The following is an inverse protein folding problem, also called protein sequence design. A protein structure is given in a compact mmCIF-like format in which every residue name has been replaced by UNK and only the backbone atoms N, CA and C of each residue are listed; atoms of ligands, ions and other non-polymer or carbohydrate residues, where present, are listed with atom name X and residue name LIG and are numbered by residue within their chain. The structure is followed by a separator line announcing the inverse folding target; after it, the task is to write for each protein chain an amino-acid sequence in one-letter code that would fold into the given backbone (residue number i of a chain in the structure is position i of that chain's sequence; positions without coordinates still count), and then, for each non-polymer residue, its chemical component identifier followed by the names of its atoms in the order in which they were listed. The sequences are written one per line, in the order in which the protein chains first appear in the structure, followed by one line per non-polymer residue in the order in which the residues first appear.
data_IF_285430979717
#
_entry.id   IF_285430979717
#
_cell.length_a   1.000
_cell.length_b   1.000
_cell.length_c   1.000
_cell.angle_alpha   90.00
_cell.angle_beta   90.00
_cell.angle_gamma   90.00
#
_symmetry.space_group_name_H-M   'P 1'
#
loop_
_entity.id
_entity.type
_entity.pdbx_description
1 polymer ?
#
# COMPACT_ATOMS: atom_id res chain seq x y z
N UNK A 1 -7.39 -20.80 18.73
CA UNK A 1 -8.69 -21.52 18.79
C UNK A 1 -9.16 -22.27 17.60
N UNK A 2 -9.84 -23.38 17.83
CA UNK A 2 -10.94 -23.96 16.73
C UNK A 2 -11.83 -23.85 17.02
N UNK A 3 -12.95 -23.30 15.57
CA UNK A 3 -14.84 -23.30 15.85
C UNK A 3 -14.77 -23.95 14.58
N UNK A 4 -15.52 -25.08 14.77
CA UNK A 4 -15.81 -25.73 13.57
C UNK A 4 -14.32 -26.20 13.17
N UNK A 5 -14.22 -26.28 11.85
CA UNK A 5 -13.02 -26.59 11.17
C UNK A 5 -12.09 -25.75 10.81
N UNK A 6 -12.78 -24.76 11.82
CA UNK A 6 -11.68 -23.52 11.03
C UNK A 6 -10.43 -23.25 12.31
N UNK A 7 -9.69 -22.78 12.22
CA UNK A 7 -8.67 -22.49 12.97
C UNK A 7 -8.40 -20.66 12.92
N UNK A 8 -8.79 -20.26 14.50
CA UNK A 8 -9.34 -18.70 14.70
C UNK A 8 -7.61 -18.49 15.73
N UNK A 9 -7.32 -17.12 15.00
CA UNK A 9 -5.82 -16.64 16.03
C UNK A 9 -6.42 -15.51 16.86
N UNK A 10 -6.83 -15.59 17.98
CA UNK A 10 -7.16 -15.06 18.81
C UNK A 10 -6.45 -14.33 20.08
N UNK A 11 -5.23 -14.45 20.06
CA UNK A 11 -4.02 -13.63 20.89
C UNK A 11 -3.32 -12.78 19.70
N UNK A 12 -4.36 -11.90 19.26
CA UNK A 12 -4.30 -10.61 18.54
C UNK A 12 -3.47 -9.34 19.03
N UNK A 13 -2.08 -9.10 19.54
CA UNK A 13 -1.90 -7.71 19.35
C UNK A 13 -2.26 -6.79 19.34
N UNK A 14 -2.41 -5.48 19.73
CA UNK A 14 -2.53 -4.12 19.62
C UNK A 14 -1.04 -3.34 19.80
N UNK A 15 -1.14 -3.18 21.08
CA UNK A 15 0.06 -1.67 21.28
C UNK A 15 1.55 -3.04 21.18
N UNK A 16 2.38 -2.32 19.98
CA UNK A 16 3.70 -3.30 19.57
C UNK A 16 4.40 -3.00 20.47
N UNK A 17 4.17 -1.43 21.41
CA UNK A 17 5.20 -1.46 22.98
C UNK A 17 5.20 -2.33 23.55
N UNK A 18 3.79 -2.73 24.27
CA UNK A 18 3.68 -4.08 24.68
C UNK A 18 4.45 -4.91 24.56
N UNK A 19 4.46 -5.48 23.46
CA UNK A 19 4.82 -7.23 23.25
C UNK A 19 6.32 -7.16 23.10
N UNK A 20 6.78 -8.22 23.93
CA UNK A 20 8.11 -8.68 24.15
C UNK A 20 9.11 -8.98 22.96
N UNK A 21 10.39 -7.83 22.62
CA UNK A 21 11.08 -8.03 21.65
C UNK A 21 12.12 -9.20 21.45
N UNK A 22 11.98 -9.93 22.26
CA UNK A 22 12.47 -11.58 22.35
C UNK A 22 10.91 -12.62 21.30
N UNK A 23 10.24 -12.05 20.86
CA UNK A 23 9.16 -12.52 19.91
C UNK A 23 8.76 -12.26 18.72
N UNK A 24 9.88 -10.89 18.55
CA UNK A 24 9.75 -9.81 17.57
C UNK A 24 10.80 -10.62 16.70
N UNK A 25 10.49 -10.45 15.55
CA UNK A 25 11.75 -10.71 13.97
C UNK A 25 11.99 -9.05 13.75
N UNK A 26 13.41 -8.92 13.17
CA UNK A 26 14.25 -7.73 12.85
C UNK A 26 13.36 -6.69 12.41
N UNK A 27 12.40 -6.41 11.23
CA UNK A 27 11.65 -5.72 10.89
C UNK A 27 10.84 -4.99 12.03
N UNK A 28 9.93 -5.69 12.78
CA UNK A 28 9.17 -5.18 14.15
C UNK A 28 9.84 -4.62 14.99
N UNK A 29 11.25 -5.43 15.84
CA UNK A 29 12.29 -4.51 16.16
C UNK A 29 12.36 -2.95 15.94
N UNK A 30 12.67 -3.12 14.87
CA UNK A 30 13.19 -1.41 13.86
C UNK A 30 12.14 -0.62 14.58
N UNK A 31 10.53 -1.00 13.89
CA UNK A 31 9.60 -0.67 14.04
C UNK A 31 9.44 -0.31 15.81
N UNK A 32 9.28 -1.11 16.38
CA UNK A 32 9.32 -1.13 18.17
C UNK A 32 10.29 0.50 18.62
N UNK A 33 11.54 0.62 18.04
CA UNK A 33 12.48 1.26 18.66
C UNK A 33 11.86 2.68 17.97
N UNK A 34 11.41 2.80 16.79
CA UNK A 34 11.25 3.69 16.03
C UNK A 34 10.30 4.68 16.67
N UNK A 35 8.82 4.12 17.33
CA UNK A 35 7.80 4.08 18.23
C UNK A 35 7.92 5.02 19.05
N UNK A 36 9.62 4.22 20.34
CA UNK A 36 9.68 4.18 21.25
C UNK A 36 10.20 5.70 21.42
N UNK A 37 11.10 5.71 19.91
CA UNK A 37 11.46 7.20 19.57
C UNK A 37 10.74 8.42 19.57
N UNK A 38 9.72 8.10 18.89
CA UNK A 38 8.28 8.82 18.54
C UNK A 38 7.86 9.06 19.73
N UNK A 39 7.17 8.61 20.43
CA UNK A 39 6.61 8.51 21.74
C UNK A 39 7.36 9.51 22.88
N UNK A 40 8.37 10.32 22.64
CA UNK A 40 9.05 11.07 23.22
C UNK A 40 8.53 12.16 22.54
N UNK A 41 8.01 12.65 21.53
CA UNK A 41 7.72 13.87 21.11
C UNK A 41 5.65 13.93 21.33
N UNK A 42 4.81 12.98 22.00
CA UNK A 42 3.78 13.02 22.91
C UNK A 42 3.00 11.54 22.61
N UNK A 43 1.63 11.16 22.87
CA UNK A 43 1.10 9.85 23.28
C UNK A 43 1.00 9.11 21.81
N UNK A 44 1.14 8.34 22.01
CA UNK A 44 0.48 7.07 20.51
C UNK A 44 -0.81 6.18 21.01
N UNK A 45 -1.43 7.04 19.92
CA UNK A 45 -2.73 5.63 20.43
C UNK A 45 -2.63 4.83 19.62
N UNK A 46 -2.95 3.47 19.91
CA UNK A 46 -2.67 2.10 19.12
C UNK A 46 -3.88 1.60 19.32
N UNK A 47 -4.73 1.11 17.83
CA UNK A 47 -5.78 0.84 17.21
C UNK A 47 -5.95 -0.24 16.81
N UNK A 48 -6.48 -1.41 16.68
CA UNK A 48 -6.76 -2.71 15.91
C UNK A 48 -8.07 -2.31 14.89
N UNK A 49 -7.79 -2.04 13.82
CA UNK A 49 -8.37 -1.76 13.15
C UNK A 49 -9.52 -3.55 12.18
N UNK A 50 -10.56 -3.27 12.20
CA UNK A 50 -11.74 -4.13 11.63
C UNK A 50 -12.76 -3.88 10.98
N UNK A 51 -13.29 -4.51 9.65
CA UNK A 51 -14.18 -4.47 9.27
C UNK A 51 -15.35 -3.21 9.85
N UNK A 52 -15.82 -2.36 10.00
CA UNK A 52 -16.49 -1.58 9.97
C UNK A 52 -16.26 -0.29 10.99
N UNK A 53 -14.60 -0.33 11.03
CA UNK A 53 -14.42 1.01 12.06
C UNK A 53 -14.29 2.20 11.38
N UNK A 54 -14.97 2.72 10.36
CA UNK A 54 -14.97 3.46 9.75
C UNK A 54 -14.28 4.93 10.50
N UNK A 55 -15.21 4.90 12.26
CA UNK A 55 -15.13 5.68 12.53
C UNK A 55 -13.22 6.20 12.45
N UNK A 56 -12.34 5.29 13.04
CA UNK A 56 -11.22 5.43 12.68
C UNK A 56 -10.82 6.65 11.88
N UNK A 57 -11.14 6.69 10.60
CA UNK A 57 -10.68 8.31 9.82
C UNK A 57 -11.90 9.40 9.57
N UNK A 58 -12.40 9.56 10.79
CA UNK A 58 -13.65 10.60 11.10
C UNK A 58 -13.60 12.19 11.13
N UNK A 59 -11.93 12.19 11.06
CA UNK A 59 -10.86 13.10 11.09
C UNK A 59 -10.89 14.03 9.28
N UNK A 60 -11.03 12.84 8.62
CA UNK A 60 -11.13 12.78 6.98
C UNK A 60 -12.62 13.60 6.67
N UNK A 61 -13.63 13.48 7.29
CA UNK A 61 -14.74 13.68 7.04
C UNK A 61 -15.20 15.33 6.82
N UNK A 62 -14.39 16.29 7.61
CA UNK A 62 -14.11 17.48 7.82
C UNK A 62 -13.47 18.22 5.91
N UNK A 63 -12.86 17.10 5.78
CA UNK A 63 -12.39 17.39 4.13
C UNK A 63 -12.93 16.79 3.03
N UNK A 64 -14.13 16.28 3.11
CA UNK A 64 -15.25 15.38 2.37
C UNK A 64 -14.55 14.06 2.09
N UNK A 65 -13.68 13.47 2.86
CA UNK A 65 -13.05 12.47 2.80
C UNK A 65 -14.29 11.21 3.26
N UNK A 66 -14.36 10.61 3.07
CA UNK A 66 -15.69 9.04 3.67
C UNK A 66 -14.30 8.24 3.43
N UNK A 67 -14.44 7.18 4.13
CA UNK A 67 -13.45 5.86 4.55
C UNK A 67 -14.55 4.79 5.07
N UNK A 68 -14.16 3.63 4.36
CA UNK A 68 -14.70 2.51 4.67
C UNK A 68 -13.54 1.81 5.43
N UNK A 69 -13.54 0.63 6.08
CA UNK A 69 -12.94 -0.20 6.81
C UNK A 69 -13.61 -1.65 6.28
N UNK A 70 -13.20 -2.34 5.44
CA UNK A 70 -14.02 -3.05 4.55
C UNK A 70 -13.44 -4.27 5.21
N UNK A 71 -12.30 -4.69 5.96
CA UNK A 71 -11.19 -5.74 6.32
C UNK A 71 -10.50 -5.12 7.44
N UNK A 72 -9.69 -6.29 7.92
CA UNK A 72 -9.99 -7.73 8.14
C UNK A 72 -11.16 -7.94 8.81
N UNK A 73 -11.90 -9.01 8.40
CA UNK A 73 -13.08 -9.65 8.66
C UNK A 73 -12.32 -10.48 10.38
N UNK A 74 -13.03 -9.80 11.35
CA UNK A 74 -12.97 -10.45 12.39
C UNK A 74 -14.02 -11.86 12.62
N UNK A 75 -13.49 -13.19 13.31
CA UNK A 75 -14.71 -14.20 14.06
C UNK A 75 -14.84 -13.92 15.56
N UNK A 76 -15.38 -13.67 15.83
CA UNK A 76 -15.39 -13.97 17.86
C UNK A 76 -15.35 -15.58 17.75
N UNK A 77 -14.85 -15.40 18.75
CA UNK A 77 -14.62 -16.80 19.78
C UNK A 77 -14.57 -16.64 20.96
N UNK A 78 -15.32 -17.13 22.06
CA UNK A 78 -14.87 -17.37 23.69
C UNK A 78 -14.71 -15.59 23.64
N UNK A 79 -15.77 -15.00 23.27
CA UNK A 79 -15.97 -13.23 23.85
C UNK A 79 -14.71 -12.51 23.21
N UNK A 80 -13.98 -13.51 22.61
CA UNK A 80 -12.83 -12.27 21.97
C UNK A 80 -12.78 -12.03 20.23
N UNK A 81 -12.49 -11.47 19.78
CA UNK A 81 -12.50 -11.31 17.85
C UNK A 81 -11.06 -11.68 18.09
N UNK A 82 -11.25 -12.83 16.48
CA UNK A 82 -9.88 -13.19 16.21
C UNK A 82 -9.86 -13.24 14.56
N UNK A 83 -8.92 -13.58 13.96
CA UNK A 83 -8.50 -13.44 12.71
C UNK A 83 -8.53 -15.62 12.57
N UNK A 84 -9.24 -15.40 11.10
CA UNK A 84 -9.64 -16.76 10.70
C UNK A 84 -8.06 -17.15 9.91
N UNK A 85 -7.54 -18.45 10.79
CA UNK A 85 -5.72 -18.94 9.67
C UNK A 85 -6.65 -18.84 8.15
N UNK A 86 -5.94 -18.71 7.20
CA UNK A 86 -6.26 -18.95 5.85
C UNK A 86 -5.50 -20.48 5.46
N UNK A 87 -6.19 -21.47 6.25
CA UNK A 87 -5.32 -23.06 5.61
C UNK A 87 -5.13 -23.34 7.53
N UNK A 88 -4.75 -25.04 7.54
CA UNK A 88 -4.77 -25.53 8.67
C UNK A 88 -3.01 -25.01 9.01
N UNK A 89 -2.75 -24.79 10.07
CA UNK A 89 -1.61 -23.94 10.67
C UNK A 89 -0.81 -25.12 10.97
N UNK A 90 0.62 -24.91 10.70
CA UNK A 90 1.02 -26.10 11.41
C UNK A 90 1.14 -26.46 12.82
N UNK A 91 1.52 -27.73 13.21
CA UNK A 91 1.45 -27.50 15.00
C UNK A 91 2.79 -27.16 15.55
N UNK A 92 2.38 -26.31 16.68
CA UNK A 92 2.87 -25.84 17.27
C UNK A 92 3.15 -24.47 17.86
N UNK A 93 4.20 -23.68 18.75
CA UNK A 93 4.13 -22.61 19.09
C UNK A 93 4.34 -21.54 18.24
N UNK A 94 5.21 -21.86 16.88
CA UNK A 94 6.10 -21.15 15.91
C UNK A 94 5.38 -20.92 14.68
N UNK A 95 3.88 -20.91 14.44
CA UNK A 95 3.09 -20.83 13.33
C UNK A 95 3.57 -19.86 12.28
N UNK A 96 4.38 -19.01 12.71
CA UNK A 96 4.37 -17.38 11.55
C UNK A 96 6.36 -17.39 11.88
N UNK A 97 7.52 -18.55 12.33
CA UNK A 97 8.38 -18.61 11.59
C UNK A 97 8.85 -18.46 10.25
N UNK A 98 9.16 -17.19 9.41
CA UNK A 98 9.67 -17.66 8.02
C UNK A 98 10.07 -18.83 7.60
N UNK A 99 9.29 -19.72 6.79
CA UNK A 99 9.36 -20.83 6.69
C UNK A 99 8.93 -22.19 6.40
N UNK A 100 8.01 -22.75 5.95
CA UNK A 100 7.38 -23.88 5.26
C UNK A 100 8.19 -25.30 6.98
N UNK A 101 7.20 -24.86 7.99
CA UNK A 101 7.32 -25.77 8.88
C UNK A 101 7.39 -26.83 8.24
N UNK A 102 8.24 -28.55 7.96
CA UNK A 102 7.99 -29.58 7.60
C UNK A 102 6.41 -30.11 7.74
N UNK A 103 6.22 -29.94 8.62
CA UNK A 103 4.30 -30.71 9.25
C UNK A 103 2.99 -29.07 8.64
N UNK A 104 3.80 -28.09 8.05
CA UNK A 104 2.59 -27.44 7.15
C UNK A 104 2.02 -28.30 6.14
N UNK A 105 0.65 -27.71 6.28
CA UNK A 105 -0.87 -28.30 5.52
C UNK A 105 -1.39 -27.26 5.08
N UNK A 106 -1.12 -26.04 5.25
CA UNK A 106 -1.80 -24.70 4.54
C UNK A 106 -0.73 -24.33 3.87
N UNK A 107 -0.71 -22.81 3.30
CA UNK A 107 -0.19 -22.25 2.05
C UNK A 107 1.11 -21.34 2.87
N UNK A 108 1.40 -20.66 4.04
CA UNK A 108 2.29 -20.21 4.48
C UNK A 108 1.70 -19.16 5.98
N UNK A 109 2.58 -19.01 6.61
CA UNK A 109 2.23 -18.14 7.62
C UNK A 109 2.29 -16.52 6.37
N UNK A 110 2.45 -16.32 6.05
CA UNK A 110 2.78 -14.84 5.10
C UNK A 110 1.50 -15.04 4.19
N UNK A 111 0.97 -15.98 3.83
CA UNK A 111 -0.30 -15.98 2.96
C UNK A 111 -1.48 -15.66 3.97
N UNK A 112 -1.55 -16.20 5.29
CA UNK A 112 -2.55 -16.11 6.20
C UNK A 112 -2.29 -14.37 6.33
N UNK A 113 -0.96 -13.77 7.01
CA UNK A 113 -0.49 -11.86 7.33
C UNK A 113 -1.15 -11.82 5.43
N UNK A 114 -0.89 -11.81 4.61
CA UNK A 114 -1.33 -10.91 3.24
C UNK A 114 -2.62 -11.40 3.37
N UNK A 115 -3.31 -12.13 3.34
CA UNK A 115 -5.14 -12.33 3.88
C UNK A 115 -5.55 -11.36 4.56
N UNK A 116 -5.19 -11.30 5.59
CA UNK A 116 -5.71 -10.25 6.94
C UNK A 116 -5.41 -8.57 6.76
N UNK A 117 -4.69 -8.36 5.09
CA UNK A 117 -4.82 -7.00 5.07
C UNK A 117 -5.59 -6.20 5.43
N UNK A 118 -5.45 -4.87 5.19
CA UNK A 118 -6.32 -3.88 5.95
C UNK A 118 -7.27 -3.55 4.42
N UNK A 119 -8.41 -3.40 4.79
CA UNK A 119 -9.34 -3.13 3.20
C UNK A 119 -9.62 -1.61 3.64
N UNK A 120 -9.28 -1.02 3.15
CA UNK A 120 -9.82 0.73 2.76
C UNK A 120 -10.39 0.99 1.57
N UNK A 121 -11.73 1.41 1.54
CA UNK A 121 -12.30 2.15 0.47
C UNK A 121 -12.49 3.68 1.18
N UNK A 122 -11.92 4.77 0.30
CA UNK A 122 -11.85 6.00 0.05
C UNK A 122 -12.75 6.90 -0.57
N UNK A 123 -13.96 7.43 -0.91
CA UNK A 123 -14.71 8.23 -1.48
C UNK A 123 -14.27 9.66 -0.82
N UNK A 124 -13.97 10.62 -2.37
CA UNK A 124 -14.24 11.65 -2.39
C UNK A 124 -14.77 12.20 -3.48
N UNK A 125 -16.26 12.99 -3.09
CA UNK A 125 -16.70 13.28 -4.03
C UNK A 125 -17.72 11.69 -4.56
N UNK A 126 -17.58 12.25 -5.98
CA UNK A 126 -18.18 11.09 -7.05
C UNK A 126 -17.25 9.90 -7.63
N UNK A 127 -15.73 9.87 -6.81
CA UNK A 127 -14.71 8.69 -7.11
C UNK A 127 -14.56 8.01 -5.76
N UNK A 128 -14.60 6.89 -6.52
CA UNK A 128 -14.16 5.63 -5.12
C UNK A 128 -12.63 5.15 -5.31
N UNK A 129 -12.44 4.74 -4.24
CA UNK A 129 -10.53 4.40 -4.30
C UNK A 129 -10.64 3.09 -3.82
N UNK A 130 -10.54 1.65 -3.97
CA UNK A 130 -9.86 0.42 -3.01
C UNK A 130 -8.70 0.27 -2.76
N UNK A 131 -8.26 -0.19 -1.81
CA UNK A 131 -6.93 -0.02 -1.21
C UNK A 131 -7.16 -1.47 -0.82
N UNK A 132 -6.73 -2.50 -1.66
CA UNK A 132 -6.84 -4.24 -1.07
C UNK A 132 -5.59 -4.53 -0.34
N UNK A 133 -4.97 -3.95 0.19
CA UNK A 133 -3.27 -4.64 0.80
C UNK A 133 -2.71 -5.88 -0.32
N UNK A 134 -2.55 -6.58 0.44
CA UNK A 134 -2.06 -8.13 -0.37
C UNK A 134 -3.25 -9.20 -0.51
N UNK A 135 -4.61 -8.67 -0.32
CA UNK A 135 -5.57 -9.69 -0.38
C UNK A 135 -4.94 -11.14 -1.50
N UNK A 136 -5.11 -12.28 -1.18
CA UNK A 136 -5.35 -13.36 -1.79
C UNK A 136 -6.47 -14.29 -2.51
N UNK A 137 -6.62 -15.01 -3.06
CA UNK A 137 -7.62 -15.54 -3.53
C UNK A 137 -9.02 -15.93 -2.05
N UNK A 138 -7.82 -16.81 -1.51
CA UNK A 138 -8.90 -17.43 -0.56
C UNK A 138 -9.79 -15.90 0.44
N UNK A 139 -8.61 -14.65 0.74
CA UNK A 139 -9.35 -13.66 1.58
C UNK A 139 -10.21 -13.05 0.64
N UNK A 140 -9.79 -12.92 -0.64
CA UNK A 140 -10.68 -12.13 -1.70
C UNK A 140 -12.39 -12.98 -1.90
N UNK A 141 -12.18 -14.09 -1.67
CA UNK A 141 -13.48 -14.99 -1.60
C UNK A 141 -13.82 -14.70 -0.42
N UNK A 142 -13.66 -14.94 1.07
CA UNK A 142 -13.65 -14.88 1.70
C UNK A 142 -14.64 -13.34 2.28
N UNK A 143 -14.08 -12.48 1.76
CA UNK A 143 -14.92 -10.91 1.59
C UNK A 143 -15.76 -10.99 0.81
N UNK A 144 -15.99 -11.14 0.05
CA UNK A 144 -17.26 -11.29 -0.94
C UNK A 144 -18.09 -11.99 -0.61
N UNK A 145 -18.02 -13.28 0.38
CA UNK A 145 -18.89 -13.89 1.09
C UNK A 145 -19.56 -13.15 2.25
N UNK A 146 -18.90 -12.69 2.98
CA UNK A 146 -19.70 -11.94 4.35
C UNK A 146 -18.84 -10.77 4.59
N UNK A 147 -19.05 -9.84 3.73
CA UNK A 147 -18.84 -8.31 3.46
C UNK A 147 -20.30 -7.86 2.88
N UNK A 148 -21.21 -6.98 3.55
CA UNK A 148 -22.60 -6.26 3.41
C UNK A 148 -22.81 -5.72 2.28
N UNK A 149 -21.10 -5.05 1.55
CA UNK A 149 -21.52 -3.53 0.87
C UNK A 149 -20.69 -4.27 -0.91
N UNK A 150 -21.32 -3.27 -1.65
CA UNK A 150 -20.75 -2.92 -2.87
C UNK A 150 -19.72 -2.77 -2.60
N UNK A 151 -18.43 -3.81 -3.76
CA UNK A 151 -16.98 -3.51 -3.80
C UNK A 151 -16.99 -2.23 -4.85
N UNK A 152 -17.11 -1.79 -5.84
CA UNK A 152 -17.42 -1.08 -6.49
C UNK A 152 -16.54 -0.16 -6.34
N UNK A 153 -15.44 0.34 -7.38
CA UNK A 153 -14.50 1.63 -7.47
C UNK A 153 -13.99 2.14 -8.44
N UNK A 154 -14.02 3.47 -8.72
CA UNK A 154 -13.06 3.97 -10.01
C UNK A 154 -11.78 3.78 -9.60
N UNK A 155 -10.90 3.47 -8.71
CA UNK A 155 -9.70 3.68 -8.64
C UNK A 155 -9.37 2.67 -7.61
N UNK A 156 -8.63 1.35 -8.62
CA UNK A 156 -8.32 0.29 -7.39
C UNK A 156 -6.88 -0.04 -7.71
N UNK A 157 -6.19 0.09 -6.39
CA UNK A 157 -5.02 -0.52 -5.79
C UNK A 157 -5.06 -2.04 -6.23
N UNK A 158 -4.38 -2.30 -7.44
CA UNK A 158 -4.56 -4.48 -7.33
C UNK A 158 -3.54 -4.39 -6.01
N UNK A 159 -4.12 -5.81 -5.41
CA UNK A 159 -3.72 -6.55 -4.59
C UNK A 159 -2.58 -7.26 -4.67
N UNK A 160 -1.62 -7.34 -3.72
CA UNK A 160 -0.44 -8.54 -3.86
C UNK A 160 0.51 -8.01 -4.74
N UNK A 161 0.91 -6.84 -5.59
CA UNK A 161 1.61 -6.97 -6.34
C UNK A 161 1.48 -7.14 -7.80
N UNK A 162 -0.07 -7.46 -8.02
CA UNK A 162 0.11 -7.91 -9.09
C UNK A 162 -0.04 -9.77 -9.59
N UNK A 163 -0.46 -10.38 -8.55
CA UNK A 163 0.25 -11.75 -8.16
C UNK A 163 -1.04 -12.73 -9.14
N UNK A 164 -1.03 -13.78 -9.29
CA UNK A 164 -1.71 -14.72 -9.83
C UNK A 164 -3.19 -15.14 -8.74
N UNK A 165 -2.50 -15.30 -7.53
CA UNK A 165 -3.62 -15.19 -6.91
C UNK A 165 -4.71 -14.66 -6.26
N UNK A 166 -5.51 -14.48 -7.37
CA UNK A 166 -6.70 -13.72 -7.04
C UNK A 166 -7.73 -14.66 -7.30
N UNK A 167 -9.09 -14.08 -7.02
CA UNK A 167 -10.45 -14.59 -7.41
C UNK A 167 -10.95 -13.72 -8.98
N UNK A 168 -11.31 -14.21 -9.51
CA UNK A 168 -11.82 -13.49 -10.59
C UNK A 168 -13.11 -12.51 -10.50
N UNK A 169 -14.01 -13.20 -9.22
CA UNK A 169 -14.89 -12.47 -8.94
C UNK A 169 -15.07 -11.43 -8.09
N UNK A 170 -13.38 -11.34 -7.23
CA UNK A 170 -13.45 -10.05 -7.50
C UNK A 170 -12.95 -9.10 -7.71
N UNK A 171 -12.14 -9.54 -8.64
CA UNK A 171 -11.90 -8.40 -9.59
C UNK A 171 -13.48 -8.07 -10.24
N UNK A 172 -14.25 -8.78 -10.62
CA UNK A 172 -15.73 -8.55 -11.25
C UNK A 172 -16.52 -7.71 -10.05
N UNK A 173 -16.71 -7.99 -9.01
CA UNK A 173 -17.08 -6.99 -7.86
C UNK A 173 -16.94 -5.44 -8.03
N UNK A 174 -14.97 -5.34 -7.86
CA UNK A 174 -14.31 -4.17 -8.09
C UNK A 174 -14.84 -3.42 -9.37
N UNK A 175 -14.90 -4.14 -10.27
CA UNK A 175 -15.11 -3.61 -11.39
C UNK A 175 -14.35 -2.15 -12.13
N UNK A 176 -13.06 -2.30 -11.77
CA UNK A 176 -12.45 -1.24 -11.93
C UNK A 176 -12.53 -0.24 -13.22
N UNK A 177 -12.12 1.27 -13.30
CA UNK A 177 -11.82 2.03 -14.30
C UNK A 177 -10.71 2.32 -14.58
N UNK A 178 -9.96 2.38 -13.24
CA UNK A 178 -8.23 2.21 -13.49
C UNK A 178 -8.20 1.50 -12.45
N UNK A 179 -6.70 0.59 -12.98
CA UNK A 179 -6.05 -0.07 -12.02
C UNK A 179 -4.62 0.15 -11.94
N UNK A 180 -4.51 0.45 -10.80
CA UNK A 180 -2.98 0.75 -10.49
C UNK A 180 -1.50 -0.60 -9.76
N UNK A 181 -1.14 -0.83 -10.66
CA UNK A 181 -0.20 -2.59 -10.11
C UNK A 181 0.79 -1.68 -9.58
N UNK A 182 1.53 -1.74 -8.35
CA UNK A 182 2.85 -2.02 -7.74
C UNK A 182 3.53 -3.26 -7.63
N UNK A 183 4.22 -3.30 -8.95
CA UNK A 183 5.04 -4.71 -9.34
C UNK A 183 6.38 -4.18 -9.18
N UNK A 184 7.26 -5.34 -9.26
CA UNK A 184 8.57 -5.01 -9.13
C UNK A 184 9.45 -6.37 -9.25
N UNK A 185 10.46 -6.61 -10.00
CA UNK A 185 11.46 -7.76 -9.56
C UNK A 185 11.78 -7.79 -8.39
N UNK A 186 12.11 -8.71 -7.34
CA UNK A 186 13.18 -8.68 -6.29
C UNK A 186 14.24 -9.37 -7.12
N UNK A 187 14.97 -10.31 -6.30
CA UNK A 187 16.18 -11.31 -6.71
C UNK A 187 15.70 -12.54 -7.23
N UNK A 188 17.00 -13.06 -8.14
CA UNK A 188 16.53 -14.29 -8.66
C UNK A 188 16.98 -15.66 -8.20
N UNK A 189 16.81 -15.55 -6.95
CA UNK A 189 15.94 -16.30 -5.49
C UNK A 189 14.47 -16.26 -5.10
N UNK A 190 13.64 -15.58 -5.83
CA UNK A 190 12.68 -15.76 -5.26
C UNK A 190 11.90 -15.19 -6.48
N UNK A 191 11.02 -16.43 -7.41
CA UNK A 191 10.08 -16.05 -8.72
C UNK A 191 8.42 -15.30 -8.36
N UNK A 192 8.77 -14.03 -8.37
CA UNK A 192 7.67 -13.03 -7.74
C UNK A 192 7.91 -12.22 -9.43
N UNK A 193 7.36 -12.73 -10.61
CA UNK A 193 7.42 -12.37 -11.54
C UNK A 193 6.16 -11.81 -11.67
N UNK A 194 5.46 -10.27 -11.28
CA UNK A 194 4.38 -9.93 -11.05
C UNK A 194 4.57 -8.35 -12.11
N UNK A 195 3.23 -7.92 -13.15
CA UNK A 195 1.77 -8.77 -12.90
C UNK A 195 2.55 -9.50 -13.75
N UNK A 196 1.00 -11.06 -12.86
CA UNK A 196 0.91 -11.84 -13.92
C UNK A 196 -0.42 -11.50 -15.02
N UNK A 197 -0.17 -12.46 -16.36
CA UNK A 197 -0.81 -11.94 -17.63
C UNK A 197 -2.17 -12.69 -17.30
N UNK A 198 -2.44 -13.17 -16.78
CA UNK A 198 -3.83 -13.76 -16.02
C UNK A 198 -4.93 -12.47 -15.28
N UNK A 199 -4.23 -11.98 -14.01
CA UNK A 199 -4.52 -10.64 -13.89
C UNK A 199 -4.44 -9.48 -14.89
N UNK A 200 -3.60 -9.17 -15.44
CA UNK A 200 -3.82 -8.14 -16.49
C UNK A 200 -4.86 -8.29 -17.12
N UNK A 201 -5.43 -9.52 -17.87
CA UNK A 201 -7.00 -10.42 -18.82
C UNK A 201 -7.91 -10.03 -17.97
N UNK A 202 -7.79 -10.19 -16.75
CA UNK A 202 -8.98 -10.33 -15.37
C UNK A 202 -9.27 -8.74 -15.60
N UNK A 203 -8.30 -7.84 -14.80
CA UNK A 203 -8.73 -6.57 -14.86
C UNK A 203 -9.19 -5.57 -16.25
N UNK A 204 -8.60 -6.32 -17.07
CA UNK A 204 -9.21 -5.68 -18.40
C UNK A 204 -10.96 -5.92 -19.23
N UNK A 205 -11.47 -7.65 -18.68
CA UNK A 205 -12.11 -8.29 -18.69
C UNK A 205 -13.13 -7.48 -18.26
N UNK A 206 -13.19 -7.27 -16.80
CA UNK A 206 -14.49 -6.83 -15.61
C UNK A 206 -14.03 -5.31 -15.44
N UNK A 207 -13.61 -4.89 -16.41
CA UNK A 207 -13.79 -3.11 -16.23
C UNK A 207 -15.17 -3.05 -16.96
N UNK A 208 -15.55 -1.70 -16.11
CA UNK A 208 -16.96 -1.15 -16.53
C UNK A 208 -16.90 -0.50 -18.03
N UNK A 209 -15.98 0.04 -18.36
CA UNK A 209 -15.72 0.41 -19.21
C UNK A 209 -14.77 0.07 -20.68
N UNK A 210 -15.18 0.50 -21.79
CA UNK A 210 -14.58 0.06 -23.13
C UNK A 210 -12.60 0.12 -22.94
N UNK A 211 -12.70 1.11 -22.66
CA UNK A 211 -10.61 1.62 -22.80
C UNK A 211 -10.42 1.85 -20.48
N UNK A 212 -10.28 0.05 -20.30
CA UNK A 212 -9.27 0.47 -18.85
C UNK A 212 -8.31 0.76 -19.29
N UNK A 213 -7.68 1.76 -17.73
CA UNK A 213 -6.16 2.15 -17.64
C UNK A 213 -5.95 0.71 -16.48
N UNK A 214 -4.90 0.07 -17.39
CA UNK A 214 -3.80 -0.39 -16.33
C UNK A 214 -2.57 -0.15 -16.13
N UNK A 215 -2.34 0.75 -14.67
CA UNK A 215 -0.94 1.22 -14.83
C UNK A 215 -0.27 0.33 -14.33
N UNK A 216 1.54 0.63 -14.36
CA UNK A 216 1.98 -0.31 -13.50
C UNK A 216 3.11 0.51 -13.14
N UNK A 217 3.67 0.47 -11.63
CA UNK A 217 4.54 1.69 -11.20
C UNK A 217 5.53 0.26 -10.25
N UNK A 218 6.98 0.84 -10.32
CA UNK A 218 8.13 -0.37 -9.85
C UNK A 218 7.76 -0.40 -8.19
N UNK A 219 7.81 -1.16 -7.56
CA UNK A 219 8.32 -0.91 -5.96
C UNK A 219 9.61 -0.69 -5.84
N UNK A 220 10.39 -0.60 -6.67
CA UNK A 220 11.83 -0.14 -6.16
C UNK A 220 11.34 0.65 -7.14
N UNK A 221 12.02 2.06 -5.86
CA UNK A 221 12.34 3.52 -6.85
C UNK A 221 13.40 3.34 -7.83
N UNK A 222 13.40 3.45 -9.35
CA UNK A 222 14.64 3.40 -9.49
C UNK A 222 15.16 4.99 -9.15
N UNK A 223 16.68 4.33 -8.97
CA UNK A 223 17.67 5.51 -8.75
C UNK A 223 18.58 5.62 -10.21
N UNK A 224 18.76 6.87 -10.15
CA UNK A 224 20.04 7.22 -11.22
C UNK A 224 20.90 7.17 -9.89
N UNK A 225 21.94 6.45 -10.58
CA UNK A 225 23.67 6.24 -10.17
C UNK A 225 24.34 7.56 -10.75
N UNK A 226 24.37 8.52 -9.52
CA UNK A 226 24.62 10.18 -10.02
C UNK A 226 26.41 9.91 -10.01
N UNK A 227 27.06 8.95 -9.49
CA UNK A 227 28.63 8.91 -8.95
C UNK A 227 28.75 9.26 -7.95
N UNK A 228 30.32 9.79 -7.69
CA UNK A 228 30.92 10.80 -7.06
C UNK A 228 30.11 12.43 -6.93
N UNK A 229 29.30 13.02 -6.64
CA UNK A 229 29.26 14.28 -6.65
C UNK A 229 29.74 15.14 -5.25
N UNK A 230 30.01 16.68 -6.27
CA UNK A 230 29.88 17.83 -4.97
C UNK A 230 28.97 18.58 -5.08
N UNK A 231 28.23 18.79 -4.19
CA UNK A 231 27.17 19.21 -4.03
C UNK A 231 26.67 20.63 -4.74
N UNK A 232 25.93 21.03 -5.81
CA UNK A 232 25.51 22.46 -6.30
C UNK A 232 25.02 23.41 -5.59
N UNK A 233 24.85 23.13 -3.98
CA UNK A 233 24.16 24.41 -2.85
C UNK A 233 25.61 25.37 -2.47
N UNK A 234 26.88 25.30 -3.30
CA UNK A 234 27.73 25.93 -2.62
C UNK A 234 28.05 26.82 -3.25
N UNK A 235 27.53 28.15 -3.38
CA UNK A 235 28.05 29.09 -4.18
C UNK A 235 27.50 30.14 -3.15
N UNK A 236 28.03 29.74 -1.98
CA UNK A 236 28.53 30.96 -0.79
C UNK A 236 29.99 31.27 -1.38
N UNK A 237 30.00 32.72 -1.42
CA UNK A 237 30.92 33.54 -1.94
C UNK A 237 31.96 33.65 -0.59
N UNK A 238 33.28 33.32 -0.45
CA UNK A 238 34.15 33.62 0.49
C UNK A 238 33.99 34.64 1.41
N UNK A 239 32.82 35.67 1.04
CA UNK A 239 32.78 36.77 1.81
C UNK A 239 31.35 36.39 2.70
N UNK A 240 30.37 35.51 1.88
CA UNK A 240 29.14 35.28 2.43
C UNK A 240 29.33 33.89 3.74
N UNK A 241 30.14 33.03 3.16
CA UNK A 241 31.10 32.58 4.44
C UNK A 241 31.40 33.05 5.90
N UNK A 242 31.84 34.10 5.63
CA UNK A 242 32.39 35.04 6.55
C UNK A 242 31.56 35.74 7.61
N UNK A 243 30.22 36.43 6.66
CA UNK A 243 29.16 37.00 7.59
C UNK A 243 28.18 35.87 8.02
N UNK A 244 27.79 35.03 7.61
CA UNK A 244 26.99 33.77 8.37
C UNK A 244 27.65 33.48 9.53
N UNK A 245 28.84 32.50 9.35
CA UNK A 245 29.85 32.76 10.85
C UNK A 245 29.56 33.81 12.38
N UNK A 246 29.74 35.03 11.35
CA UNK A 246 29.35 36.63 12.39
C UNK A 246 28.14 36.37 13.03
N UNK A 247 27.05 35.94 12.37
CA UNK A 247 25.90 35.64 13.02
C UNK A 247 25.63 34.01 13.55
N UNK A 248 26.59 33.57 14.20
CA UNK A 248 26.62 32.33 14.79
C UNK A 248 25.72 30.94 14.20
N UNK A 249 25.49 31.46 12.61
CA UNK A 249 25.44 30.44 11.55
C UNK A 249 25.96 29.04 11.78
N UNK A 250 25.65 27.78 12.27
CA UNK A 250 26.55 26.59 12.10
C UNK A 250 26.75 26.46 10.30
N UNK A 251 27.77 26.75 10.07
CA UNK A 251 28.02 26.72 8.32
C UNK A 251 28.32 25.18 8.34
N UNK A 252 26.91 24.68 7.54
CA UNK A 252 27.22 23.09 7.25
C UNK A 252 28.00 23.07 5.71
N UNK A 253 28.66 23.88 5.13
CA UNK A 253 29.41 24.16 3.79
C UNK A 253 30.47 24.47 4.19
N UNK A 254 31.68 23.96 4.35
CA UNK A 254 33.50 23.87 4.10
C UNK A 254 33.85 23.22 2.92
N UNK A 255 34.50 24.05 2.27
CA UNK A 255 35.55 23.93 1.06
C UNK A 255 35.88 21.98 0.92
N UNK A 256 36.34 21.42 2.07
CA UNK A 256 37.12 20.40 2.94
C UNK A 256 35.55 19.23 2.36
N UNK A 257 34.72 19.12 2.12
CA UNK A 257 33.40 18.04 2.01
C UNK A 257 33.96 17.64 0.89
N UNK A 258 34.39 16.35 1.03
CA UNK A 258 34.60 15.01 0.09
C UNK A 258 33.32 14.87 -0.68
N UNK A 259 33.91 14.49 -1.89
CA UNK A 259 32.71 14.40 -2.71
C UNK A 259 32.04 12.50 -1.89
N UNK A 260 30.67 12.29 -2.14
CA UNK A 260 29.91 11.85 -1.88
C UNK A 260 29.70 10.86 -3.05
N UNK A 261 29.46 9.42 -3.18
CA UNK A 261 28.53 8.84 -3.58
C UNK A 261 27.03 8.57 -3.63
N UNK A 262 26.26 9.32 -5.01
CA UNK A 262 24.70 9.33 -4.94
C UNK A 262 24.21 8.87 -5.83
N UNK A 263 22.81 9.48 -5.60
CA UNK A 263 22.10 8.87 -6.50
C UNK A 263 20.95 9.60 -6.21
N UNK A 264 19.97 9.77 -7.75
CA UNK A 264 18.88 10.58 -7.68
C UNK A 264 18.05 9.70 -8.10
N UNK A 265 16.60 9.99 -7.39
CA UNK A 265 15.49 9.22 -7.69
C UNK A 265 14.97 9.50 -9.06
N UNK A 266 14.98 8.92 -9.89
CA UNK A 266 14.24 8.83 -11.20
C UNK A 266 12.65 8.79 -10.78
N UNK A 267 11.80 10.12 -11.22
CA UNK A 267 10.81 9.98 -10.95
C UNK A 267 9.71 9.31 -11.84
N UNK A 268 10.04 8.68 -13.09
CA UNK A 268 9.90 7.97 -14.14
C UNK A 268 8.60 6.64 -13.58
N UNK A 269 7.59 6.58 -14.35
CA UNK A 269 6.78 5.32 -13.88
C UNK A 269 6.00 5.78 -12.68
N UNK A 270 6.03 6.82 -11.85
CA UNK A 270 5.23 7.14 -10.78
C UNK A 270 3.46 7.41 -11.08
N UNK A 271 2.80 6.60 -11.38
CA UNK A 271 1.60 7.08 -10.86
C UNK A 271 1.16 8.01 -9.86
N UNK A 272 0.46 8.69 -10.98
CA UNK A 272 -0.46 10.24 -9.93
C UNK A 272 -1.79 10.11 -10.25
N UNK A 273 -2.44 9.99 -9.06
CA UNK A 273 -4.06 10.23 -9.05
C UNK A 273 -4.88 11.85 -8.55
N UNK A 274 -5.16 12.19 -9.20
CA UNK A 274 -5.99 13.40 -8.34
C UNK A 274 -7.24 13.95 -8.97
N UNK A 275 -8.14 14.16 -8.15
CA UNK A 275 -10.02 14.44 -8.09
C UNK A 275 -9.64 15.71 -7.25
N UNK A 276 -10.74 16.67 -7.83
CA UNK A 276 -11.54 17.55 -7.26
C UNK A 276 -12.83 17.03 -6.71
N UNK A 277 -13.52 15.66 -6.96
CA UNK A 277 -14.39 14.96 -6.02
C UNK A 277 -15.72 15.30 -7.74
N UNK A 278 -15.28 15.76 -8.77
CA UNK A 278 -15.97 15.60 -10.38
C UNK A 278 -15.35 15.41 -11.25
N UNK A 279 -14.00 16.07 -11.47
CA UNK A 279 -12.96 15.17 -12.33
C UNK A 279 -11.62 14.17 -11.67
N UNK A 280 -11.62 13.65 -12.41
CA UNK A 280 -10.25 12.57 -12.01
C UNK A 280 -8.89 13.00 -12.55
N UNK A 281 -8.22 12.74 -12.36
CA UNK A 281 -7.18 12.98 -13.79
C UNK A 281 -6.00 12.16 -13.16
N UNK A 282 -5.50 11.35 -14.05
CA UNK A 282 -4.22 10.49 -13.27
C UNK A 282 -3.32 10.85 -14.82
N UNK A 283 -2.04 10.35 -14.53
CA UNK A 283 -1.07 10.40 -15.20
C UNK A 283 0.44 9.70 -14.58
N UNK A 284 1.00 9.74 -15.44
CA UNK A 284 2.64 8.96 -15.41
C UNK A 284 3.84 9.99 -15.98
N UNK A 285 4.80 9.89 -15.67
CA UNK A 285 6.29 10.98 -15.99
C UNK A 285 6.55 9.61 -16.92
N UNK A 286 6.66 9.71 -17.81
CA UNK A 286 7.62 8.85 -19.20
C UNK A 286 8.87 9.33 -18.97
N UNK A 287 9.83 8.32 -18.86
CA UNK A 287 11.32 8.49 -18.97
C UNK A 287 11.53 9.63 -19.93
N UNK A 288 11.33 10.17 -20.92
CA UNK A 288 11.59 11.33 -21.79
C UNK A 288 11.39 12.67 -20.71
N UNK A 289 12.15 13.55 -20.81
CA UNK A 289 11.91 14.70 -20.10
C UNK A 289 10.18 15.82 -20.56
N UNK A 290 9.81 15.95 -19.81
CA UNK A 290 8.43 16.62 -19.99
C UNK A 290 7.33 16.17 -20.64
N UNK A 291 7.82 14.85 -20.90
CA UNK A 291 6.43 14.06 -21.38
C UNK A 291 5.98 13.02 -20.43
N UNK A 292 4.46 13.47 -20.37
CA UNK A 292 3.33 12.96 -19.39
C UNK A 292 2.49 12.24 -20.41
N UNK A 293 2.02 10.79 -19.93
CA UNK A 293 1.00 10.52 -20.06
C UNK A 293 -0.55 10.42 -19.47
N UNK A 294 -1.33 10.64 -20.12
CA UNK A 294 -2.33 11.41 -18.93
C UNK A 294 -3.66 11.39 -19.55
N UNK A 295 -4.90 10.97 -18.49
CA UNK A 295 -6.10 10.20 -18.70
C UNK A 295 -6.62 11.26 -17.70
N UNK A 296 -7.86 11.71 -18.22
CA UNK A 296 -9.09 12.54 -17.79
C UNK A 296 -10.53 11.82 -17.66
N UNK A 297 -11.04 11.66 -16.77
CA UNK A 297 -12.61 11.09 -16.41
C UNK A 297 -13.56 12.59 -15.70
N UNK A 298 -14.71 12.21 -16.19
CA UNK A 298 -15.70 13.24 -15.26
C UNK A 298 -17.00 11.94 -14.65
N UNK A 299 -17.48 11.87 -13.54
CA UNK A 299 -18.02 11.18 -13.19
C UNK A 299 -19.83 12.13 -12.81
N UNK A 300 -20.85 12.10 -13.79
CA UNK A 300 -22.36 12.35 -13.32
C UNK A 300 -22.82 11.78 -12.07
N UNK A 301 -22.14 10.53 -11.60
CA UNK A 301 -22.83 10.28 -10.08
C UNK A 301 -21.77 8.89 -9.83
N UNK A 302 -21.54 8.71 -8.71
CA UNK A 302 -20.88 7.40 -8.35
C UNK A 302 -20.92 6.33 -9.14
N UNK A 303 -20.12 5.50 -9.79
CA UNK A 303 -20.00 4.26 -10.49
C UNK A 303 -19.82 4.66 -11.59
N UNK A 304 -20.53 5.77 -12.43
CA UNK A 304 -20.97 6.15 -13.82
C UNK A 304 -19.68 7.46 -14.21
N UNK A 305 -18.64 6.77 -14.29
CA UNK A 305 -17.46 7.40 -14.73
C UNK A 305 -17.18 7.40 -16.32
N UNK A 306 -16.77 8.39 -17.49
CA UNK A 306 -16.88 8.71 -18.34
C UNK A 306 -15.43 9.61 -18.71
N UNK A 307 -14.80 9.01 -19.75
CA UNK A 307 -13.54 9.41 -20.09
C UNK A 307 -13.52 10.46 -20.80
N UNK A 308 -12.93 11.74 -20.57
CA UNK A 308 -12.70 13.14 -21.37
C UNK A 308 -11.80 13.51 -21.84
N UNK A 309 -11.09 14.60 -22.84
CA UNK A 309 -9.82 14.49 -23.84
C UNK A 309 -9.49 15.60 -22.91
N UNK A 310 -8.05 15.32 -22.77
CA UNK A 310 -7.17 16.12 -21.98
C UNK A 310 -6.48 17.17 -23.09
N UNK A 311 -6.81 18.62 -23.05
CA UNK A 311 -6.34 19.85 -23.87
C UNK A 311 -5.09 19.43 -23.58
N UNK A 312 -4.02 19.96 -24.31
CA UNK A 312 -2.79 20.22 -23.87
C UNK A 312 -2.86 21.49 -24.07
N UNK A 313 -2.30 22.42 -23.02
CA UNK A 313 -1.99 23.89 -23.60
C UNK A 313 -0.70 24.16 -23.32
#
# INVERSE_FOLDING_TARGET
VKKGKDTIITDLEEDILSVDSKKMNRPFRSWKSALKNWARRGPIEFRRLKAGDDCAFDFLREEGIETEVLGPLTTRVDGRDGLKFLGNPPKGVHAFEDGDAPDFTGLSASHTINGHSVILRMRYGRFRFLFAGDLNHEAETHLLKNSPGDLRSEVFKVPHHGSADFDRNFIKAVSPVISVISSGDENSRKEHIHPRATLVGALGRFSRIDEPIILITELVAFFNVEGFIAPKWHNMSATGAREAKKRGSKIVNIPERKSFFSFSRTAFGIVKIRTDGNRLLVYTNSGQDRKKEVYAFTASRPGQVRRVDVKRT
#
